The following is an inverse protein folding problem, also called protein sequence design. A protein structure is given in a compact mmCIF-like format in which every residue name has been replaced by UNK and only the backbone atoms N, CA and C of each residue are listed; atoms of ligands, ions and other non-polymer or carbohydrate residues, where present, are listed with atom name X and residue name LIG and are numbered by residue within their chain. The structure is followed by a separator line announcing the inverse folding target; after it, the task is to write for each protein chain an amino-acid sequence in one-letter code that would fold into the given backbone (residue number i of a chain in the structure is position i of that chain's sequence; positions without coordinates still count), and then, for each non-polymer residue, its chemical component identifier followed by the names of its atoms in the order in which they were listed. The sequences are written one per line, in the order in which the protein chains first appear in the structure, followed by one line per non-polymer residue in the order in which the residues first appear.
data_IF_139201322344
#
_entry.id   IF_139201322344
#
_cell.length_a   1.000
_cell.length_b   1.000
_cell.length_c   1.000
_cell.angle_alpha   90.00
_cell.angle_beta   90.00
_cell.angle_gamma   90.00
#
_symmetry.space_group_name_H-M   'P 1'
#
loop_
_entity.id
_entity.type
_entity.pdbx_description
1 polymer ?
#
# COMPACT_ATOMS: atom_id res chain seq x y z
N UNK A 1 22.01 -4.83 -29.30
CA UNK A 1 20.62 -5.57 -29.12
C UNK A 1 20.59 -6.38 -27.94
N UNK A 2 21.87 -7.33 -27.24
CA UNK A 2 21.15 -7.77 -25.78
C UNK A 2 20.96 -7.00 -24.26
N UNK A 3 20.81 -5.67 -24.75
CA UNK A 3 20.22 -5.32 -23.40
C UNK A 3 19.07 -4.82 -23.37
N UNK A 4 18.30 -4.93 -24.83
CA UNK A 4 16.88 -4.49 -24.63
C UNK A 4 16.43 -5.32 -24.78
N UNK A 5 17.03 -7.03 -24.77
CA UNK A 5 16.09 -8.56 -24.43
C UNK A 5 16.22 -8.37 -23.64
N UNK A 6 17.10 -7.92 -22.49
CA UNK A 6 17.39 -8.33 -20.77
C UNK A 6 16.44 -7.38 -20.21
N UNK A 7 16.19 -5.84 -20.48
CA UNK A 7 15.07 -4.97 -20.17
C UNK A 7 13.75 -5.79 -20.37
N UNK A 8 13.27 -6.38 -21.65
CA UNK A 8 11.94 -6.49 -21.83
C UNK A 8 11.55 -8.05 -20.88
N UNK A 9 12.09 -9.00 -21.08
CA UNK A 9 12.20 -10.12 -19.87
C UNK A 9 12.13 -9.69 -18.93
N UNK A 10 12.97 -8.55 -18.21
CA UNK A 10 12.86 -8.34 -16.73
C UNK A 10 11.43 -7.51 -16.59
N UNK A 11 11.19 -6.99 -17.85
CA UNK A 11 9.68 -6.32 -17.82
C UNK A 11 8.47 -7.16 -17.64
N UNK A 12 8.61 -7.77 -18.79
CA UNK A 12 7.52 -9.04 -18.43
C UNK A 12 7.53 -10.02 -17.34
N UNK A 13 8.61 -10.37 -16.67
CA UNK A 13 8.85 -10.94 -15.75
C UNK A 13 8.35 -10.09 -14.54
N UNK A 14 8.49 -8.71 -14.45
CA UNK A 14 7.79 -8.09 -13.20
C UNK A 14 6.26 -8.13 -13.94
N UNK A 15 5.74 -7.83 -15.02
CA UNK A 15 4.27 -7.34 -15.19
C UNK A 15 3.91 -8.99 -14.75
N UNK A 16 4.08 -10.21 -15.04
CA UNK A 16 3.23 -11.39 -14.74
C UNK A 16 3.67 -11.62 -13.31
N UNK A 17 4.50 -10.74 -12.69
CA UNK A 17 4.33 -11.12 -11.15
C UNK A 17 3.09 -9.86 -10.64
N UNK A 18 2.85 -8.75 -11.21
CA UNK A 18 1.73 -8.60 -10.84
C UNK A 18 0.03 -8.45 -10.54
N UNK A 19 -0.50 -8.35 -9.76
CA UNK A 19 -1.66 -9.07 -9.68
C UNK A 19 -2.92 -7.53 -10.04
N UNK A 20 -1.79 -6.47 -9.62
CA UNK A 20 -2.40 -4.71 -10.68
C UNK A 20 -1.88 -4.27 -11.14
N UNK A 21 -2.78 -3.20 -11.98
CA UNK A 21 -2.34 -2.44 -12.84
C UNK A 21 -1.33 -1.77 -12.38
N UNK A 22 -0.84 -1.06 -13.16
CA UNK A 22 0.80 0.10 -12.81
C UNK A 22 -0.03 1.27 -12.45
N UNK A 23 0.51 2.06 -11.44
CA UNK A 23 0.00 3.35 -11.12
C UNK A 23 0.44 4.82 -11.99
N UNK A 24 -0.38 5.06 -12.23
CA UNK A 24 -0.75 6.26 -13.44
C UNK A 24 0.74 6.88 -13.23
N UNK A 25 1.41 7.17 -14.87
CA UNK A 25 2.28 7.91 -14.26
C UNK A 25 3.20 9.10 -14.04
N UNK A 26 1.82 9.98 -13.48
CA UNK A 26 2.36 11.10 -12.65
C UNK A 26 2.63 10.99 -11.16
N UNK A 27 2.27 9.78 -10.94
CA UNK A 27 2.45 8.83 -9.43
C UNK A 27 3.54 8.08 -9.51
N UNK A 28 4.83 8.51 -10.39
CA UNK A 28 6.44 7.51 -10.55
C UNK A 28 6.58 7.28 -9.18
N UNK A 29 7.10 8.86 -8.76
CA UNK A 29 7.25 8.57 -7.05
C UNK A 29 6.87 7.76 -5.82
N UNK A 30 5.21 7.96 -6.01
CA UNK A 30 4.59 6.90 -5.14
C UNK A 30 4.36 5.64 -5.21
N UNK A 31 4.93 5.47 -6.77
CA UNK A 31 4.67 3.92 -7.02
C UNK A 31 5.54 2.62 -6.26
N UNK A 32 6.46 3.64 -6.03
CA UNK A 32 7.22 2.47 -4.66
C UNK A 32 6.16 2.12 -3.29
N UNK A 33 5.35 2.98 -3.01
CA UNK A 33 4.80 2.86 -1.83
C UNK A 33 3.55 1.75 -2.01
N UNK A 34 2.93 1.89 -3.24
CA UNK A 34 1.89 1.29 -3.89
C UNK A 34 1.98 -0.28 -4.30
N UNK A 35 3.43 -0.22 -4.77
CA UNK A 35 3.88 -1.74 -4.98
C UNK A 35 3.97 -2.66 -3.94
N UNK A 36 4.46 -1.69 -2.41
CA UNK A 36 4.74 -2.66 -1.03
C UNK A 36 3.48 -2.67 -0.88
N UNK A 37 2.53 -1.79 -1.10
CA UNK A 37 0.99 -2.15 -0.66
C UNK A 37 0.31 -3.56 -1.28
N UNK A 38 0.71 -3.59 -2.51
CA UNK A 38 0.18 -4.60 -3.47
C UNK A 38 1.04 -5.89 -2.84
N UNK A 39 2.13 -6.07 -2.53
CA UNK A 39 3.38 -7.09 -1.81
C UNK A 39 2.78 -7.36 -0.47
N UNK A 40 2.34 -6.58 0.40
CA UNK A 40 2.14 -6.72 1.65
C UNK A 40 3.64 -6.91 2.62
N UNK A 41 4.37 -5.80 1.71
CA UNK A 41 6.29 -5.23 2.31
C UNK A 41 6.17 -4.11 2.96
N UNK A 42 4.92 -3.13 2.96
CA UNK A 42 5.16 -2.30 3.37
C UNK A 42 5.70 -2.20 5.13
N UNK A 43 6.84 -1.06 5.89
CA UNK A 43 7.47 -1.22 6.35
C UNK A 43 6.55 -0.40 7.56
N UNK A 44 5.65 -1.01 8.00
CA UNK A 44 4.69 -0.82 9.34
C UNK A 44 5.65 -0.81 10.56
N UNK A 45 4.96 -0.44 11.71
CA UNK A 45 6.09 -0.38 12.51
C UNK A 45 6.25 -1.80 13.36
N UNK A 46 5.19 -2.83 13.34
CA UNK A 46 5.70 -4.27 13.74
C UNK A 46 6.55 -4.66 12.56
N UNK A 47 6.77 -4.67 10.90
CA UNK A 47 7.56 -4.96 10.65
C UNK A 47 8.85 -4.51 10.94
N UNK A 48 8.90 -3.08 11.42
CA UNK A 48 10.11 -2.53 11.92
C UNK A 48 10.59 -3.27 13.28
N UNK A 49 9.96 -3.40 14.05
CA UNK A 49 10.10 -4.15 15.46
C UNK A 49 10.70 -5.36 15.16
N UNK A 50 9.71 -6.70 13.86
CA UNK A 50 10.01 -7.90 14.06
C UNK A 50 11.13 -7.91 12.97
N UNK A 51 11.21 -7.43 11.84
CA UNK A 51 12.26 -7.97 11.08
C UNK A 51 13.40 -6.87 11.39
N UNK A 52 13.77 -5.69 11.71
CA UNK A 52 14.69 -4.67 11.85
C UNK A 52 15.06 -4.66 13.53
N UNK A 53 14.48 -4.98 14.45
CA UNK A 53 14.83 -5.19 16.40
C UNK A 53 14.70 -3.79 16.35
N UNK A 54 13.46 -2.88 15.80
CA UNK A 54 13.18 -1.87 16.14
C UNK A 54 12.83 -1.17 17.63
N UNK A 55 12.65 -0.57 18.41
CA UNK A 55 11.87 -0.22 19.65
C UNK A 55 10.27 -0.32 18.94
N UNK A 56 9.56 -0.82 19.76
CA UNK A 56 7.99 -1.09 19.57
C UNK A 56 7.67 -2.39 19.85
N UNK A 57 6.40 -2.60 19.34
CA UNK A 57 5.59 -4.05 19.58
C UNK A 57 5.32 -4.67 18.92
N UNK A 58 5.38 -6.10 18.77
CA UNK A 58 4.57 -7.48 18.20
C UNK A 58 3.16 -7.02 18.07
N UNK A 59 2.38 -6.30 19.11
CA UNK A 59 0.86 -6.09 18.83
C UNK A 59 0.52 -5.11 18.37
N UNK A 60 -0.47 -5.11 17.51
CA UNK A 60 -0.89 -3.88 17.36
C UNK A 60 -1.00 -2.58 18.32
N UNK A 61 -0.40 -1.77 17.81
CA UNK A 61 -0.90 -0.53 18.92
C UNK A 61 -2.58 -0.11 19.52
N UNK A 62 -2.99 -0.01 18.10
CA UNK A 62 -4.77 0.19 18.31
C UNK A 62 -5.39 -0.57 18.93
N UNK A 63 -4.97 -2.01 19.09
CA UNK A 63 -5.90 -2.67 20.03
C UNK A 63 -5.46 -4.01 20.81
N UNK A 64 -4.09 -3.79 20.27
CA UNK A 64 -3.13 -5.05 21.08
C UNK A 64 -3.43 -6.54 20.61
N UNK A 65 -4.07 -6.63 19.32
CA UNK A 65 -4.09 -7.90 18.50
C UNK A 65 -2.84 -8.01 17.69
N UNK A 66 -3.20 -9.70 16.94
CA UNK A 66 -1.32 -9.54 16.07
C UNK A 66 -1.31 -8.45 15.22
N UNK A 67 0.06 -7.78 14.88
CA UNK A 67 -0.16 -6.96 13.75
C UNK A 67 0.70 -7.58 12.77
N UNK A 68 -0.53 -8.03 11.90
CA UNK A 68 0.13 -7.86 10.37
C UNK A 68 -0.47 -6.43 9.72
N UNK A 69 0.20 -6.33 8.41
CA UNK A 69 0.11 -5.63 7.41
C UNK A 69 -1.34 -5.05 7.31
N UNK A 70 -2.29 -6.40 6.93
CA UNK A 70 -3.88 -6.31 6.34
C UNK A 70 -4.37 -5.62 7.74
N UNK A 71 -4.18 -6.21 9.07
CA UNK A 71 -4.71 -5.99 10.37
C UNK A 71 -4.14 -4.20 10.44
N UNK A 72 -3.03 -3.73 10.13
CA UNK A 72 -2.53 -2.39 10.44
C UNK A 72 -3.48 -1.23 9.31
N UNK A 73 -3.29 -1.70 8.08
CA UNK A 73 -3.80 -0.95 7.60
C UNK A 73 -5.36 -0.84 6.92
N UNK A 74 -6.25 -1.83 7.81
CA UNK A 74 -7.29 -1.86 7.23
C UNK A 74 -8.45 -2.56 8.48
N UNK A 75 -8.22 -3.46 9.34
CA UNK A 75 -8.74 -3.71 10.56
C UNK A 75 -8.74 -2.95 11.67
N UNK A 76 -7.61 -2.72 11.67
CA UNK A 76 -7.06 -1.66 13.43
C UNK A 76 -8.24 -0.62 13.29
N UNK A 77 -8.49 -0.29 14.68
CA UNK A 77 -9.12 0.75 14.80
C UNK A 77 -8.32 2.09 14.24
N UNK A 78 -7.20 2.27 14.00
CA UNK A 78 -6.49 2.95 13.27
C UNK A 78 -6.31 3.33 11.45
N UNK A 79 -5.99 2.30 11.16
CA UNK A 79 -6.67 2.11 9.98
C UNK A 79 -8.17 2.20 9.33
N UNK A 80 -8.94 1.40 10.19
CA UNK A 80 -10.72 2.15 10.40
C UNK A 80 -10.96 3.56 10.26
N UNK A 81 -10.37 4.22 11.17
CA UNK A 81 -9.92 5.83 11.40
C UNK A 81 -9.77 6.78 9.95
N UNK A 82 -8.01 6.01 9.68
CA UNK A 82 -8.06 6.69 8.42
C UNK A 82 -8.10 5.97 7.27
N UNK A 83 -8.77 4.73 6.62
CA UNK A 83 -9.65 4.83 5.41
C UNK A 83 -10.93 5.82 5.43
N UNK A 84 -11.89 5.45 6.89
CA UNK A 84 -12.93 6.90 6.75
C UNK A 84 -12.12 8.09 6.34
N UNK A 85 -11.45 8.99 6.55
CA UNK A 85 -10.71 10.11 6.50
C UNK A 85 -10.45 9.78 4.92
N UNK A 86 -9.60 9.25 3.88
CA UNK A 86 -9.41 9.13 3.07
C UNK A 86 -10.41 8.96 2.19
N UNK A 87 -10.85 8.18 2.51
CA UNK A 87 -12.41 8.26 1.61
C UNK A 87 -13.31 9.29 1.54
N UNK A 88 -13.07 10.13 2.27
CA UNK A 88 -14.10 11.36 2.43
C UNK A 88 -13.88 12.38 1.35
N UNK A 89 -12.92 12.26 0.64
CA UNK A 89 -12.11 13.11 -0.54
C UNK A 89 -12.88 12.17 -2.01
N UNK A 90 -13.15 11.08 -1.82
CA UNK A 90 -13.76 10.45 -2.68
C UNK A 90 -15.57 9.86 -2.87
N UNK A 91 -15.90 10.24 -4.09
CA UNK A 91 -17.36 10.21 -4.13
C UNK A 91 -17.77 8.80 -3.78
N UNK A 92 -19.02 8.85 -3.13
CA UNK A 92 -18.85 7.15 -2.44
C UNK A 92 -19.73 6.21 -3.57
N UNK A 93 -19.52 6.19 -4.84
CA UNK A 93 -19.80 5.62 -6.15
C UNK A 93 -19.22 4.82 -6.13
N UNK A 94 -17.76 5.86 -6.14
CA UNK A 94 -16.29 5.02 -6.33
C UNK A 94 -15.14 4.81 -5.02
N UNK A 95 -15.90 4.53 -4.20
CA UNK A 95 -15.40 4.53 -3.13
C UNK A 95 -14.36 2.69 -2.50
N UNK A 96 -13.65 2.49 -2.87
CA UNK A 96 -12.97 1.26 -2.66
C UNK A 96 -13.21 0.75 -1.35
N UNK A 97 -13.95 -0.43 -1.36
CA UNK A 97 -14.01 -1.08 0.00
C UNK A 97 -13.21 -2.00 0.44
N UNK A 98 -12.08 -2.81 -0.17
CA UNK A 98 -11.04 -3.46 0.18
C UNK A 98 -9.49 -3.18 -0.50
N UNK A 99 -8.61 -3.39 0.04
CA UNK A 99 -7.41 -2.79 -0.87
C UNK A 99 -7.07 -3.25 -2.47
N UNK A 100 -7.72 -4.60 -3.02
CA UNK A 100 -8.03 -4.96 -3.72
C UNK A 100 -8.73 -4.52 -4.85
N UNK A 101 -10.00 -3.77 -4.50
CA UNK A 101 -10.52 -2.58 -5.11
C UNK A 101 -9.59 -1.52 -5.28
N UNK A 102 -9.10 -1.21 -4.12
CA UNK A 102 -7.95 0.25 -4.37
C UNK A 102 -7.10 0.11 -5.14
N UNK A 103 -6.46 -0.53 -5.45
CA UNK A 103 -5.35 -1.63 -6.64
C UNK A 103 -5.87 -1.59 -8.13
N UNK A 104 -7.02 -2.27 -8.03
CA UNK A 104 -7.48 -2.65 -9.05
C UNK A 104 -8.21 -1.51 -10.34
N UNK A 105 -8.90 -0.36 -9.26
CA UNK A 105 -9.28 0.77 -10.11
C UNK A 105 -8.43 1.24 -11.21
N UNK A 106 -7.30 1.21 -10.66
CA UNK A 106 -5.80 2.32 -11.40
C UNK A 106 -6.11 3.83 -11.16
N UNK A 107 -6.99 4.24 -11.18
CA UNK A 107 -7.33 5.81 -11.47
C UNK A 107 -6.56 6.80 -10.66
N UNK A 108 -6.47 7.69 -10.77
CA UNK A 108 -5.58 8.99 -10.72
C UNK A 108 -6.09 8.76 -9.16
N UNK A 109 -7.54 8.67 -8.71
CA UNK A 109 -7.81 9.11 -7.86
C UNK A 109 -8.17 8.35 -6.47
N UNK A 110 -8.81 7.17 -6.49
CA UNK A 110 -8.20 5.97 -5.78
C UNK A 110 -6.71 5.66 -5.47
N UNK A 111 -5.81 5.65 -6.55
CA UNK A 111 -4.50 5.78 -6.00
C UNK A 111 -3.69 6.72 -4.96
N UNK A 112 -4.23 8.11 -5.57
CA UNK A 112 -4.19 9.63 -4.39
C UNK A 112 -4.42 9.10 -2.67
N UNK A 113 -6.12 8.55 -2.88
CA UNK A 113 -6.52 8.35 -1.46
C UNK A 113 -6.18 7.06 -1.02
N UNK A 114 -5.97 6.69 -1.69
CA UNK A 114 -4.45 5.44 -0.82
C UNK A 114 -3.35 5.72 -0.28
N UNK A 115 -2.60 6.39 -0.87
CA UNK A 115 -1.26 7.23 -0.42
C UNK A 115 -1.79 7.99 0.91
N UNK A 116 -2.86 9.05 0.77
CA UNK A 116 -3.66 9.33 1.67
C UNK A 116 -3.80 8.85 3.19
N UNK A 117 -4.42 7.71 2.83
CA UNK A 117 -4.51 6.22 3.38
C UNK A 117 -3.15 6.57 4.59
N UNK A 118 -2.08 5.44 3.29
CA UNK A 118 -0.66 5.26 3.87
C UNK A 118 0.07 6.31 4.65
N UNK A 119 -0.51 7.36 4.25
CA UNK A 119 0.42 9.39 5.34
C UNK A 119 -0.08 8.88 6.56
N UNK A 120 -1.46 8.97 6.63
CA UNK A 120 -1.99 9.24 7.84
C UNK A 120 -1.87 7.75 8.81
N UNK A 121 -1.57 6.38 8.20
CA UNK A 121 -0.93 5.51 9.44
C UNK A 121 0.66 5.33 9.70
N UNK A 122 0.92 6.82 9.23
CA UNK A 122 2.83 7.12 9.18
C UNK A 122 3.58 6.21 8.04
N UNK A 123 3.10 5.71 7.21
CA UNK A 123 3.38 4.64 6.13
C UNK A 123 4.12 5.71 4.81
N UNK A 124 4.78 5.98 5.41
CA UNK A 124 5.12 7.36 4.45
C UNK A 124 6.70 6.82 3.88
N UNK A 125 7.15 7.08 2.53
CA UNK A 125 8.74 7.10 2.11
C UNK A 125 9.45 7.51 3.19
N UNK A 126 10.56 6.94 4.23
CA UNK A 126 11.73 7.17 4.77
C UNK A 126 12.68 8.04 3.76
#
# INVERSE_FOLDING_TARGET
MARLDRRKRSDEMRNNRRVYPDPPHSMRREAALVRRAENHSLMTPHIQHCIQGKEGSPACVACGGYSDNAHVLWDSPGGRAAMSESLKHIPTNLRPATLEKWLAESSKDSMKALLGHLKLLGLSDG
#
